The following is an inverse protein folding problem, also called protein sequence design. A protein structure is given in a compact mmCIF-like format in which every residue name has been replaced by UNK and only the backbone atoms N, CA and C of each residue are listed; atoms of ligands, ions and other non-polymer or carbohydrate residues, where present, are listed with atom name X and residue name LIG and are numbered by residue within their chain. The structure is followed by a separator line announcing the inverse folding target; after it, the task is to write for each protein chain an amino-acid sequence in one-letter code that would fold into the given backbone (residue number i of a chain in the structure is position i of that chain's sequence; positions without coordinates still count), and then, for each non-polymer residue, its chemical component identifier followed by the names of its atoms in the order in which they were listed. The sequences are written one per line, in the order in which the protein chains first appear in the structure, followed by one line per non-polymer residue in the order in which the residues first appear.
data_IF_828797052819
#
_entry.id   IF_828797052819
#
_cell.length_a   1.000
_cell.length_b   1.000
_cell.length_c   1.000
_cell.angle_alpha   90.00
_cell.angle_beta   90.00
_cell.angle_gamma   90.00
#
_symmetry.space_group_name_H-M   'P 1'
#
loop_
_entity.id
_entity.type
_entity.pdbx_description
1 polymer ?
#
# COMPACT_ATOMS: atom_id res chain seq x y z
N UNK A 1 11.48 57.14 -47.52
CA UNK A 1 11.70 58.18 -47.02
C UNK A 1 10.74 58.15 -45.57
N UNK A 2 11.16 58.37 -44.63
CA UNK A 2 11.84 58.03 -43.55
C UNK A 2 11.78 57.79 -42.49
N UNK A 3 12.78 57.17 -41.51
CA UNK A 3 13.17 56.86 -40.31
C UNK A 3 12.50 56.10 -39.88
N UNK A 4 12.32 54.53 -39.35
CA UNK A 4 13.91 54.10 -38.28
C UNK A 4 13.34 54.46 -36.93
N UNK A 5 12.29 53.91 -36.20
CA UNK A 5 12.31 53.75 -35.00
C UNK A 5 12.92 52.14 -34.20
N UNK A 6 14.16 52.12 -34.42
CA UNK A 6 14.87 51.61 -33.28
C UNK A 6 15.12 51.75 -32.33
N UNK A 7 14.62 52.10 -31.54
CA UNK A 7 14.77 52.42 -29.78
C UNK A 7 13.76 51.23 -29.14
N UNK A 8 15.19 50.60 -28.67
CA UNK A 8 15.21 49.61 -27.16
C UNK A 8 14.71 48.36 -27.79
N UNK A 9 15.81 47.66 -28.43
CA UNK A 9 16.24 46.25 -28.25
C UNK A 9 16.88 46.75 -26.74
N UNK A 10 16.86 45.87 -25.58
CA UNK A 10 17.66 45.77 -24.22
C UNK A 10 16.98 46.17 -23.31
N UNK A 11 17.27 45.43 -22.02
CA UNK A 11 16.64 45.27 -20.41
C UNK A 11 14.82 45.51 -20.81
N UNK A 12 14.27 44.66 -20.14
CA UNK A 12 14.31 44.23 -18.97
C UNK A 12 13.34 42.61 -19.00
N UNK A 13 14.63 41.24 -19.73
CA UNK A 13 14.24 40.34 -18.90
C UNK A 13 14.76 40.56 -17.52
N UNK A 14 14.30 40.93 -16.31
CA UNK A 14 14.23 40.64 -14.70
C UNK A 14 14.56 39.23 -14.64
N UNK A 15 15.70 38.85 -15.20
CA UNK A 15 16.22 37.59 -14.78
C UNK A 15 17.06 37.83 -13.26
N UNK A 16 15.45 38.25 -12.55
CA UNK A 16 15.72 38.04 -11.19
C UNK A 16 16.35 36.71 -10.49
N UNK A 17 17.83 36.88 -10.77
CA UNK A 17 18.42 35.74 -9.66
C UNK A 17 18.11 36.04 -8.53
N UNK A 18 17.52 34.36 -7.92
CA UNK A 18 17.28 34.89 -6.36
C UNK A 18 18.63 34.47 -5.93
N UNK A 19 18.71 36.46 -4.87
CA UNK A 19 20.23 35.92 -4.48
C UNK A 19 20.84 35.29 -3.71
N UNK A 20 19.22 34.62 -3.17
CA UNK A 20 19.53 33.47 -2.21
C UNK A 20 17.94 33.14 -2.49
N UNK A 21 17.93 31.62 -2.37
CA UNK A 21 16.42 31.47 -2.24
C UNK A 21 16.08 30.63 -0.98
N UNK A 22 14.92 30.36 -0.35
CA UNK A 22 14.95 29.32 0.89
C UNK A 22 15.03 27.73 0.58
N UNK A 23 15.88 27.27 0.68
CA UNK A 23 16.57 25.79 0.86
C UNK A 23 15.94 24.62 1.50
N UNK A 24 14.89 25.24 2.49
CA UNK A 24 13.78 24.56 3.01
C UNK A 24 12.66 24.58 3.50
N UNK A 25 11.54 23.85 3.18
CA UNK A 25 10.21 23.89 4.62
C UNK A 25 9.14 23.00 4.33
N UNK A 26 8.71 22.73 5.58
CA UNK A 26 8.19 22.37 6.01
C UNK A 26 6.46 22.42 6.10
N UNK A 27 6.28 24.10 5.91
CA UNK A 27 5.29 25.02 6.19
C UNK A 27 3.74 24.27 5.73
N UNK A 28 3.56 23.63 4.67
CA UNK A 28 2.68 23.42 4.10
C UNK A 28 2.54 22.00 3.72
N UNK A 29 3.32 21.16 4.48
CA UNK A 29 3.32 19.40 4.15
C UNK A 29 1.81 18.95 5.25
N UNK A 30 2.13 19.51 6.54
CA UNK A 30 1.21 18.82 7.28
C UNK A 30 -0.79 19.13 6.62
N UNK A 31 -0.76 20.42 6.33
CA UNK A 31 -2.08 20.79 5.61
C UNK A 31 -2.27 19.50 4.53
N UNK A 32 -0.91 19.64 3.96
CA UNK A 32 -1.43 18.93 2.22
C UNK A 32 -1.96 17.27 2.83
N UNK A 33 -1.34 16.78 4.01
CA UNK A 33 -1.45 15.23 4.66
C UNK A 33 -2.43 15.38 5.07
N UNK A 34 -2.87 16.09 6.02
CA UNK A 34 -4.90 16.04 6.64
C UNK A 34 -5.64 16.41 5.22
N UNK A 35 -5.65 17.02 4.22
CA UNK A 35 -6.19 17.26 3.45
C UNK A 35 -6.81 15.55 2.85
N UNK A 36 -6.36 14.50 2.91
CA UNK A 36 -6.89 12.93 2.43
C UNK A 36 -7.40 12.90 3.99
N UNK A 37 -6.16 13.12 4.89
CA UNK A 37 -6.24 12.12 6.41
C UNK A 37 -5.17 11.28 6.21
N UNK A 38 -4.42 11.31 6.96
CA UNK A 38 -3.69 10.38 7.45
C UNK A 38 -4.14 9.19 7.81
N UNK A 39 -4.10 8.31 7.04
CA UNK A 39 -4.63 6.99 7.34
C UNK A 39 -3.94 5.96 7.63
N UNK A 40 -4.23 5.20 8.86
CA UNK A 40 -4.09 4.15 9.91
C UNK A 40 -3.52 3.26 8.61
N UNK A 41 -2.47 1.75 8.98
CA UNK A 41 -2.85 1.42 8.54
C UNK A 41 -3.81 0.11 8.72
N UNK A 42 -4.18 -1.15 7.74
CA UNK A 42 -5.32 -1.69 7.72
C UNK A 42 -4.84 -2.93 8.35
N UNK A 43 -5.58 -2.92 9.88
CA UNK A 43 -5.15 -4.52 10.53
C UNK A 43 -6.49 -5.29 10.31
N UNK A 44 -5.82 -6.75 10.06
CA UNK A 44 -6.45 -7.97 9.66
C UNK A 44 -6.66 -8.59 10.74
N UNK A 45 -7.82 -9.75 10.95
CA UNK A 45 -7.68 -10.13 11.67
C UNK A 45 -6.67 -11.53 11.39
N UNK A 46 -6.16 -12.04 10.58
CA UNK A 46 -5.04 -12.98 10.31
C UNK A 46 -3.94 -12.20 9.65
N UNK A 47 -2.56 -12.21 10.01
CA UNK A 47 -1.78 -11.11 9.21
C UNK A 47 -0.86 -12.85 8.39
N UNK A 48 -0.14 -12.03 7.56
CA UNK A 48 0.97 -13.13 6.89
C UNK A 48 1.86 -13.66 8.09
N UNK A 49 2.38 -15.03 7.42
CA UNK A 49 3.07 -15.85 8.39
C UNK A 49 4.74 -15.43 7.74
N UNK A 50 5.01 -14.57 6.68
CA UNK A 50 6.07 -14.20 6.06
C UNK A 50 7.26 -13.71 7.05
N UNK A 51 8.23 -14.04 7.27
CA UNK A 51 9.29 -13.88 8.13
C UNK A 51 9.52 -14.84 9.46
N UNK A 52 8.24 -15.75 9.71
CA UNK A 52 8.88 -16.49 10.70
C UNK A 52 9.50 -17.39 10.17
N UNK A 53 10.02 -18.16 11.00
CA UNK A 53 11.20 -19.11 11.02
C UNK A 53 10.35 -20.92 10.56
N UNK A 54 10.81 -20.80 8.71
CA UNK A 54 10.91 -21.95 8.37
C UNK A 54 10.71 -23.06 9.17
N UNK A 55 11.32 -23.89 9.97
CA UNK A 55 11.45 -25.02 10.65
C UNK A 55 9.81 -24.79 11.44
N UNK A 56 9.76 -24.17 12.21
CA UNK A 56 8.42 -23.93 12.81
C UNK A 56 6.89 -23.86 11.73
N UNK A 57 7.22 -23.54 10.64
CA UNK A 57 6.51 -22.88 9.51
C UNK A 57 6.19 -24.56 8.99
N UNK A 58 7.53 -25.05 8.05
CA UNK A 58 6.99 -27.07 7.77
C UNK A 58 6.33 -27.42 8.41
N UNK A 59 6.70 -27.48 10.12
CA UNK A 59 6.17 -28.61 11.12
C UNK A 59 4.29 -27.92 10.76
N UNK A 60 3.77 -26.64 11.04
CA UNK A 60 2.85 -25.83 11.17
C UNK A 60 1.99 -26.09 10.01
N UNK A 61 2.65 -26.31 8.60
CA UNK A 61 2.32 -27.19 7.55
C UNK A 61 1.26 -28.38 7.47
N UNK A 62 2.61 -29.28 8.04
CA UNK A 62 2.20 -30.51 8.02
C UNK A 62 1.10 -30.78 9.14
N UNK A 63 1.50 -30.47 9.95
CA UNK A 63 0.05 -30.66 11.56
C UNK A 63 -1.51 -30.19 10.51
N UNK A 64 -1.63 -29.09 9.90
CA UNK A 64 -2.84 -28.46 9.49
C UNK A 64 -2.86 -29.69 7.90
N UNK A 65 -2.10 -30.16 7.33
CA UNK A 65 -2.32 -30.88 6.43
C UNK A 65 -3.21 -32.48 7.18
N UNK A 66 -2.54 -32.82 7.92
CA UNK A 66 -3.61 -34.18 9.06
C UNK A 66 -4.51 -33.74 9.14
N UNK A 67 -4.50 -32.79 9.83
CA UNK A 67 -5.64 -32.23 10.22
C UNK A 67 -7.09 -32.33 9.31
N UNK A 68 -6.63 -31.23 8.32
CA UNK A 68 -7.74 -31.14 7.23
C UNK A 68 -8.14 -32.45 6.95
N UNK A 69 -7.23 -33.47 6.84
CA UNK A 69 -7.35 -35.15 6.39
C UNK A 69 -8.40 -35.50 7.24
N UNK A 70 -8.16 -35.69 8.24
CA UNK A 70 -8.85 -36.41 8.89
C UNK A 70 -10.49 -35.73 8.77
N UNK A 71 -10.78 -34.34 9.20
CA UNK A 71 -11.25 -33.74 9.03
C UNK A 71 -12.89 -33.99 8.23
N UNK A 72 -12.35 -34.18 6.70
CA UNK A 72 -12.42 -34.28 5.74
C UNK A 72 -13.40 -35.59 5.48
N UNK A 73 -12.73 -36.92 5.93
CA UNK A 73 -13.27 -38.30 6.54
C UNK A 73 -14.49 -38.04 7.15
N UNK A 74 -14.28 -37.40 8.35
CA UNK A 74 -15.18 -37.77 9.47
C UNK A 74 -16.02 -36.60 8.99
N UNK A 75 -16.45 -35.63 8.07
CA UNK A 75 -17.21 -34.96 7.19
C UNK A 75 -18.44 -35.46 5.86
N UNK A 76 -17.43 -36.59 5.91
CA UNK A 76 -17.86 -37.66 4.51
C UNK A 76 -18.57 -39.00 4.94
N UNK A 77 -18.11 -39.26 6.48
CA UNK A 77 -18.51 -39.97 7.13
C UNK A 77 -20.04 -39.72 7.67
N UNK A 78 -20.28 -38.50 8.51
CA UNK A 78 -21.03 -38.19 8.54
C UNK A 78 -22.86 -37.74 7.43
N UNK A 79 -21.96 -37.51 6.33
CA UNK A 79 -22.60 -36.90 5.61
C UNK A 79 -23.26 -38.39 5.03
N UNK A 80 -22.44 -39.69 4.59
CA UNK A 80 -22.64 -40.68 4.29
C UNK A 80 -24.19 -41.23 5.31
N UNK A 81 -23.56 -40.83 6.36
CA UNK A 81 -24.64 -41.32 7.88
C UNK A 81 -26.09 -40.88 7.27
N UNK A 82 -25.90 -39.32 7.49
CA UNK A 82 -27.13 -38.74 6.84
C UNK A 82 -27.97 -38.88 5.76
N UNK A 83 -27.49 -39.28 4.90
CA UNK A 83 -27.97 -39.99 3.38
C UNK A 83 -28.64 -41.19 3.99
N UNK A 84 -27.95 -42.19 4.31
CA UNK A 84 -29.03 -43.09 4.86
C UNK A 84 -30.17 -43.35 6.43
N UNK A 85 -30.06 -41.86 6.40
CA UNK A 85 -31.27 -41.83 7.84
C UNK A 85 -32.37 -41.38 6.93
N UNK A 86 -32.28 -40.40 5.52
CA UNK A 86 -33.60 -40.22 4.97
C UNK A 86 -33.97 -40.89 3.71
N UNK A 87 -33.97 -42.84 3.63
CA UNK A 87 -34.40 -43.07 2.65
C UNK A 87 -35.46 -44.10 3.48
#
# INVERSE_FOLDING_TARGET
MESGNQRESQSLEDHFTMAKSKNHTNHNQNKKAHRNGIKKPKTYRHPSLKGVDPKFLRNQRFAKRGTFLVMTKKKAEIKAAGKNKSA
#
